data_IF_239851252309
#
_entry.id   IF_239851252309
#
_cell.length_a   1.000
_cell.length_b   1.000
_cell.length_c   1.000
_cell.angle_alpha   90.00
_cell.angle_beta   90.00
_cell.angle_gamma   90.00
#
_symmetry.space_group_name_H-M   'P 1'
#
loop_
_entity.id
_entity.type
_entity.pdbx_description
1 polymer ?
#
# COMPACT_ATOMS: atom_id res chain seq x y z
N UNK A 1 -3.31 20.67 9.05
CA UNK A 1 -2.48 19.70 9.88
C UNK A 1 -1.31 20.12 9.92
N UNK A 2 -0.85 19.21 10.92
CA UNK A 2 0.68 19.66 10.90
C UNK A 2 2.01 18.92 10.34
N UNK A 3 3.08 19.51 10.37
CA UNK A 3 4.10 18.89 9.01
C UNK A 3 4.77 17.44 10.16
N UNK A 4 4.73 15.97 9.38
CA UNK A 4 4.71 14.68 10.23
C UNK A 4 6.19 15.13 10.94
N UNK A 5 6.44 14.49 11.38
CA UNK A 5 8.18 14.27 12.55
C UNK A 5 8.73 13.87 11.75
N UNK A 6 8.68 12.68 10.79
CA UNK A 6 9.69 12.49 9.66
C UNK A 6 10.10 12.98 8.65
N UNK A 7 8.92 14.16 8.27
CA UNK A 7 9.17 15.11 7.13
C UNK A 7 9.79 16.96 7.50
N UNK A 8 10.78 17.31 7.03
CA UNK A 8 10.39 18.78 7.57
C UNK A 8 9.34 19.56 6.47
N UNK A 9 9.01 20.99 7.02
CA UNK A 9 8.10 21.48 6.34
C UNK A 9 8.97 22.43 5.03
N UNK A 10 8.55 22.42 3.64
CA UNK A 10 8.96 23.48 2.60
C UNK A 10 8.21 24.66 2.95
N UNK A 11 9.12 26.07 2.62
CA UNK A 11 8.50 27.53 3.21
C UNK A 11 7.62 27.29 2.00
N UNK A 12 7.51 27.54 0.81
CA UNK A 12 6.56 27.91 0.19
C UNK A 12 6.28 26.76 -1.38
N UNK A 13 5.30 27.21 -1.43
CA UNK A 13 4.66 25.85 -2.79
C UNK A 13 4.53 27.28 -4.28
N UNK A 14 5.02 26.91 -5.10
CA UNK A 14 4.45 28.41 -5.89
C UNK A 14 4.71 27.80 -7.35
N UNK A 15 4.11 28.24 -8.49
CA UNK A 15 3.96 28.33 -9.88
C UNK A 15 4.99 29.10 -10.47
N UNK A 16 5.50 28.16 -11.19
CA UNK A 16 6.56 29.10 -12.26
C UNK A 16 6.39 28.20 -13.62
N UNK A 17 6.14 29.00 -14.89
CA UNK A 17 5.51 28.25 -16.26
C UNK A 17 5.02 26.93 -16.44
N UNK A 18 3.70 26.42 -15.46
CA UNK A 18 2.87 25.77 -15.34
C UNK A 18 3.93 24.16 -14.59
N UNK A 19 4.41 24.93 -13.82
CA UNK A 19 5.97 23.75 -12.99
C UNK A 19 5.09 24.31 -11.66
N UNK A 20 5.20 23.35 -10.44
CA UNK A 20 5.33 23.12 -9.34
C UNK A 20 6.83 23.66 -8.82
N UNK A 21 7.29 25.03 -7.79
CA UNK A 21 8.05 24.87 -7.96
C UNK A 21 8.12 24.97 -5.82
N UNK A 22 8.77 24.33 -5.26
CA UNK A 22 9.03 24.43 -3.93
C UNK A 22 10.65 25.29 -3.17
N UNK A 23 9.93 26.17 -2.43
CA UNK A 23 11.14 26.83 -1.78
C UNK A 23 11.61 25.96 -0.30
N UNK A 24 12.40 26.20 -0.39
CA UNK A 24 12.89 25.38 0.56
C UNK A 24 14.56 25.79 1.16
N UNK A 25 14.33 26.25 2.02
CA UNK A 25 15.80 27.09 2.89
C UNK A 25 16.30 28.01 1.67
N UNK A 26 15.24 28.95 1.46
CA UNK A 26 15.49 29.96 0.33
C UNK A 26 15.81 29.34 -1.41
N UNK A 27 15.98 28.17 -1.37
CA UNK A 27 16.11 27.70 -3.15
C UNK A 27 15.08 27.48 -3.45
N UNK A 28 15.02 26.97 -5.00
CA UNK A 28 13.86 26.75 -5.73
C UNK A 28 14.21 25.10 -6.27
N UNK A 29 12.81 24.63 -5.67
CA UNK A 29 13.28 23.07 -6.30
C UNK A 29 11.75 23.01 -7.26
N UNK A 30 12.70 22.30 -8.51
CA UNK A 30 11.40 22.02 -9.58
C UNK A 30 11.22 20.43 -9.65
N UNK A 31 10.26 19.64 -10.39
CA UNK A 31 9.40 18.69 -10.56
C UNK A 31 10.86 17.37 -10.52
N UNK A 32 12.14 17.86 -11.80
CA UNK A 32 12.67 17.17 -12.23
C UNK A 32 14.24 17.39 -11.00
N UNK A 33 14.25 18.24 -9.76
CA UNK A 33 15.13 18.23 -9.27
C UNK A 33 15.26 17.77 -7.60
N UNK A 34 13.51 17.45 -7.63
CA UNK A 34 13.61 16.60 -6.16
C UNK A 34 13.96 15.74 -5.40
N UNK A 35 14.45 14.98 -6.71
CA UNK A 35 15.05 13.74 -6.06
C UNK A 35 16.25 13.79 -5.42
N UNK A 36 17.30 15.05 -5.54
CA UNK A 36 18.08 15.05 -5.45
C UNK A 36 17.79 15.95 -4.28
N UNK A 37 16.91 15.91 -3.32
CA UNK A 37 16.31 16.26 -1.68
C UNK A 37 17.48 15.69 -0.57
N UNK A 38 17.73 15.82 -0.18
CA UNK A 38 19.03 14.92 1.23
C UNK A 38 17.97 14.06 1.94
N UNK A 39 16.32 14.87 2.31
CA UNK A 39 15.77 14.41 3.40
C UNK A 39 13.70 14.53 2.66
N UNK A 40 13.08 14.33 3.39
CA UNK A 40 11.78 14.31 2.89
C UNK A 40 11.46 15.99 3.22
N UNK A 41 10.31 16.31 2.62
CA UNK A 41 9.98 17.60 2.80
C UNK A 41 8.25 17.28 2.96
N UNK A 42 7.71 18.16 3.48
CA UNK A 42 6.02 18.06 3.64
C UNK A 42 5.45 19.60 3.02
N UNK A 43 4.62 19.15 1.94
CA UNK A 43 4.21 20.70 1.24
C UNK A 43 2.47 20.74 2.36
N UNK A 44 2.22 21.72 3.09
CA UNK A 44 1.32 21.56 4.07
C UNK A 44 0.41 21.85 3.08
N UNK A 45 -1.26 21.23 3.19
CA UNK A 45 -2.55 21.55 2.73
C UNK A 45 -2.89 23.40 2.43
N UNK A 46 -2.51 24.06 3.66
CA UNK A 46 -2.42 25.13 3.74
C UNK A 46 -1.70 26.28 2.29
N UNK A 47 -0.52 25.70 2.02
CA UNK A 47 0.61 25.83 1.02
C UNK A 47 -0.29 25.89 -0.47
N UNK A 48 -0.74 24.58 -0.55
CA UNK A 48 -1.45 24.17 -1.75
C UNK A 48 -2.96 25.06 -2.21
N UNK A 49 -3.36 25.22 -1.12
CA UNK A 49 -4.62 26.44 -1.30
C UNK A 49 -4.22 27.78 -1.75
N UNK A 50 -2.81 28.23 -1.41
CA UNK A 50 -2.51 29.70 -2.16
C UNK A 50 -2.43 29.50 -3.54
N UNK A 51 -1.98 28.25 -3.86
CA UNK A 51 -1.76 28.19 -5.15
C UNK A 51 -3.21 27.66 -6.38
N UNK A 52 -4.35 26.98 -5.21
CA UNK A 52 -5.47 26.78 -6.31
C UNK A 52 -5.84 27.23 -7.35
N UNK A 53 -6.03 28.31 -7.80
CA UNK A 53 -6.26 29.17 -8.51
C UNK A 53 -5.77 28.88 -9.87
N UNK A 54 -4.67 28.45 -9.64
CA UNK A 54 -3.54 27.89 -10.53
C UNK A 54 -3.96 26.76 -11.43
N UNK A 55 -3.93 26.03 -9.94
CA UNK A 55 -3.80 24.31 -10.70
C UNK A 55 -4.93 24.00 -10.81
N UNK A 56 -6.05 24.78 -10.80
CA UNK A 56 -7.63 24.03 -11.31
C UNK A 56 -7.74 24.68 -13.09
N UNK A 57 -6.91 25.28 -13.51
CA UNK A 57 -6.66 25.50 -15.31
C UNK A 57 -5.82 24.36 -15.43
N UNK A 58 -5.18 23.59 -14.47
CA UNK A 58 -4.13 22.31 -15.47
C UNK A 58 -5.14 21.42 -16.09
N UNK A 59 -4.32 20.94 -17.03
CA UNK A 59 -4.96 19.92 -17.89
C UNK A 59 -3.84 18.21 -17.29
N UNK A 60 -3.92 17.26 -17.98
CA UNK A 60 -3.65 16.52 -17.46
C UNK A 60 -2.20 15.63 -17.78
N UNK A 61 -1.30 16.84 -18.88
CA UNK A 61 -0.07 17.00 -19.58
C UNK A 61 0.46 17.81 -18.09
N UNK A 62 -0.27 19.07 -18.02
CA UNK A 62 0.71 19.88 -16.42
C UNK A 62 0.73 19.26 -15.42
N UNK A 63 -0.42 17.99 -14.77
CA UNK A 63 -0.08 17.01 -13.63
C UNK A 63 0.98 15.90 -13.98
N UNK A 64 1.22 15.97 -14.83
CA UNK A 64 2.00 14.37 -15.62
C UNK A 64 3.40 14.87 -15.35
N UNK A 65 3.59 15.97 -15.99
CA UNK A 65 5.22 16.97 -15.67
C UNK A 65 5.40 17.19 -13.94
N UNK A 66 4.26 17.43 -13.09
CA UNK A 66 4.33 17.65 -12.12
C UNK A 66 4.61 16.71 -11.15
N UNK A 67 4.16 15.37 -11.60
CA UNK A 67 3.98 14.20 -10.54
C UNK A 67 5.50 13.94 -10.17
N UNK A 68 5.62 15.09 -9.18
CA UNK A 68 6.92 14.93 -7.87
C UNK A 68 6.62 14.73 -6.34
N UNK A 69 5.03 14.74 -6.22
CA UNK A 69 4.51 14.52 -5.06
C UNK A 69 3.77 13.33 -4.86
N UNK A 70 3.70 12.90 -3.25
CA UNK A 70 2.99 11.43 -2.90
C UNK A 70 2.42 11.79 -1.48
N UNK A 71 1.08 11.86 -1.80
CA UNK A 71 0.20 12.07 0.05
C UNK A 71 1.28 11.38 0.86
N UNK A 72 1.34 11.75 2.11
CA UNK A 72 2.03 11.47 3.38
C UNK A 72 1.44 10.11 3.75
N UNK A 73 0.22 10.15 3.77
CA UNK A 73 -0.28 8.34 4.04
C UNK A 73 0.13 7.17 3.01
N UNK A 74 1.06 7.77 1.42
CA UNK A 74 1.15 6.64 0.65
C UNK A 74 2.45 6.63 0.96
N UNK A 75 3.52 7.68 1.97
CA UNK A 75 4.52 7.63 2.12
C UNK A 75 5.66 6.29 2.38
N UNK A 76 6.53 5.99 2.51
CA UNK A 76 7.74 4.89 2.32
C UNK A 76 9.03 5.35 2.28
N UNK A 77 9.50 4.90 3.55
CA UNK A 77 10.82 5.38 3.07
C UNK A 77 11.92 4.04 1.93
N UNK A 78 12.85 4.64 1.69
CA UNK A 78 14.01 3.72 0.86
C UNK A 78 14.05 2.14 1.68
N UNK A 79 14.43 2.49 2.96
CA UNK A 79 14.74 1.17 3.51
C UNK A 79 13.04 0.45 3.28
N UNK A 80 12.41 0.63 4.13
CA UNK A 80 10.73 -0.16 4.32
C UNK A 80 10.67 -0.36 2.91
N UNK A 81 10.50 0.00 1.36
CA UNK A 81 10.29 0.10 0.16
C UNK A 81 10.83 -1.49 -0.04
N UNK A 82 12.40 -1.46 -0.20
CA UNK A 82 13.42 -2.42 -0.06
C UNK A 82 12.61 -3.98 0.39
N UNK A 83 12.75 -3.52 2.08
CA UNK A 83 11.73 -4.48 2.76
C UNK A 83 10.62 -4.98 2.96
N UNK A 84 9.69 -3.98 2.10
CA UNK A 84 8.36 -4.28 1.71
C UNK A 84 8.27 -5.25 0.36
N UNK A 85 8.95 -5.06 -0.87
CA UNK A 85 9.51 -5.88 -1.86
C UNK A 85 10.20 -7.07 -1.47
N UNK A 86 10.90 -6.99 -0.99
CA UNK A 86 11.64 -8.81 -0.24
C UNK A 86 10.18 -9.09 0.73
N UNK A 87 9.19 -8.87 1.04
CA UNK A 87 8.61 -9.71 1.86
C UNK A 87 7.65 -9.97 1.27
N UNK A 88 7.00 -9.05 -0.23
CA UNK A 88 5.99 -9.58 -1.30
C UNK A 88 6.38 -10.69 -1.99
N UNK A 89 7.92 -10.66 -2.24
CA UNK A 89 8.58 -11.37 -3.07
C UNK A 89 8.30 -13.05 -2.24
N UNK A 90 8.77 -12.91 -1.41
CA UNK A 90 8.90 -14.55 -0.46
C UNK A 90 7.51 -14.75 -0.50
N UNK A 91 6.39 -14.43 -0.49
CA UNK A 91 4.52 -14.57 -0.90
C UNK A 91 4.41 -14.81 -2.10
N UNK A 92 4.95 -14.10 -2.64
CA UNK A 92 5.10 -14.78 -4.59
C UNK A 92 5.69 -15.84 -4.80
N UNK A 93 6.66 -16.13 -4.35
CA UNK A 93 7.54 -17.25 -4.72
C UNK A 93 6.65 -18.32 -3.85
N UNK A 94 6.58 -18.23 -2.77
CA UNK A 94 5.73 -19.45 -1.76
C UNK A 94 4.70 -19.54 -2.55
N UNK A 95 3.72 -19.06 -2.76
CA UNK A 95 2.25 -19.08 -3.17
C UNK A 95 2.10 -19.65 -4.43
N UNK A 96 2.95 -19.12 -5.50
CA UNK A 96 3.03 -19.42 -6.67
C UNK A 96 3.61 -20.03 -7.72
N UNK A 97 5.18 -20.40 -6.68
CA UNK A 97 6.03 -21.10 -7.90
C UNK A 97 6.20 -22.38 -6.57
N UNK A 98 6.03 -23.01 -5.43
CA UNK A 98 5.83 -23.85 -4.39
C UNK A 98 7.28 -23.89 -4.12
N UNK A 99 8.00 -22.31 -3.66
CA UNK A 99 9.16 -22.34 -2.84
C UNK A 99 8.86 -22.36 -1.80
N UNK A 100 9.50 -23.32 -0.85
CA UNK A 100 9.29 -23.44 1.01
C UNK A 100 9.98 -21.83 1.40
N UNK A 101 8.55 -21.03 2.34
CA UNK A 101 8.81 -19.63 2.89
C UNK A 101 10.50 -19.76 3.26
N UNK A 102 11.08 -21.07 3.89
CA UNK A 102 12.14 -21.05 4.73
C UNK A 102 13.35 -20.33 3.59
N UNK A 103 13.09 -21.35 2.73
CA UNK A 103 14.11 -21.14 1.59
C UNK A 103 14.03 -20.00 0.84
N UNK A 104 12.74 -19.40 0.89
CA UNK A 104 12.57 -17.89 0.11
C UNK A 104 13.22 -16.68 1.03
N UNK A 105 12.91 -17.27 2.67
CA UNK A 105 13.58 -16.31 3.27
C UNK A 105 15.22 -16.00 3.62
N UNK A 106 15.73 -17.22 3.63
CA UNK A 106 17.05 -17.32 3.56
C UNK A 106 17.68 -16.80 2.57
N UNK A 107 17.38 -16.86 1.25
CA UNK A 107 17.26 -16.50 -0.13
C UNK A 107 17.45 -15.06 0.09
N UNK A 108 16.37 -14.00 0.69
CA UNK A 108 16.73 -12.64 0.89
C UNK A 108 17.32 -12.49 2.05
N UNK A 109 17.68 -13.10 2.92
CA UNK A 109 18.69 -13.18 3.76
C UNK A 109 20.32 -13.28 3.52
N UNK A 110 20.64 -13.99 2.61
CA UNK A 110 21.32 -14.15 1.51
C UNK A 110 21.59 -12.71 0.67
N UNK A 111 20.89 -12.56 0.23
CA UNK A 111 20.61 -11.35 -0.61
C UNK A 111 21.08 -10.25 -0.02
N UNK A 112 20.69 -10.08 1.25
CA UNK A 112 20.78 -8.77 1.90
C UNK A 112 21.93 -8.67 2.78
N UNK A 113 22.96 -9.95 3.10
CA UNK A 113 24.11 -10.01 3.75
C UNK A 113 25.05 -9.90 2.91
N UNK A 114 24.97 -9.92 1.30
CA UNK A 114 26.00 -9.57 -0.02
C UNK A 114 25.80 -8.15 -0.62
N UNK A 115 24.86 -7.75 -0.44
CA UNK A 115 25.00 -5.99 0.11
C UNK A 115 25.32 -5.22 1.52
N UNK A 116 25.25 -5.72 1.71
CA UNK A 116 26.00 -5.17 3.58
C UNK A 116 24.55 -4.36 3.76
N UNK A 117 23.11 -4.84 3.32
CA UNK A 117 21.95 -3.85 4.00
C UNK A 117 21.91 -5.02 5.41
N UNK A 118 21.28 -4.11 6.65
CA UNK A 118 21.06 -4.32 7.56
C UNK A 118 19.72 -4.32 7.80
N UNK A 119 18.62 -5.49 7.63
CA UNK A 119 17.04 -5.28 7.69
C UNK A 119 16.81 -4.83 8.83
N UNK A 120 15.77 -3.79 8.87
CA UNK A 120 15.25 -2.83 10.15
C UNK A 120 13.98 -3.79 10.93
N UNK A 121 14.18 -3.02 12.12
CA UNK A 121 13.37 -4.04 12.94
C UNK A 121 11.95 -4.36 12.74
N UNK A 122 11.24 -3.24 11.83
CA UNK A 122 9.92 -3.66 11.29
C UNK A 122 9.50 -5.03 10.07
N UNK A 123 11.14 -5.31 9.06
CA UNK A 123 11.20 -6.91 8.75
C UNK A 123 10.47 -7.91 9.56
N UNK A 124 9.86 -9.07 9.19
CA UNK A 124 9.78 -10.01 9.58
C UNK A 124 10.80 -10.96 10.35
N UNK A 125 11.09 -11.09 11.45
CA UNK A 125 11.69 -12.66 11.50
C UNK A 125 11.33 -14.47 10.97
N UNK A 126 12.02 -15.14 11.01
CA UNK A 126 11.50 -16.43 10.51
C UNK A 126 10.59 -17.30 10.97
N UNK A 127 9.62 -16.62 12.51
CA UNK A 127 8.63 -17.05 12.55
C UNK A 127 7.46 -16.09 12.51
N UNK A 128 7.81 -14.81 12.02
CA UNK A 128 6.63 -14.00 11.62
C UNK A 128 6.59 -13.86 10.38
N UNK A 129 7.33 -14.59 9.34
CA UNK A 129 7.40 -14.52 7.65
C UNK A 129 6.22 -15.73 7.24
N UNK A 130 6.07 -16.77 8.36
CA UNK A 130 5.31 -17.69 8.00
C UNK A 130 3.79 -17.41 7.96
N UNK A 131 3.34 -16.23 8.87
CA UNK A 131 2.04 -15.26 8.64
C UNK A 131 1.94 -14.19 7.46
N UNK A 132 3.51 -13.84 7.40
CA UNK A 132 3.17 -12.84 5.82
C UNK A 132 2.58 -13.39 4.44
N UNK A 133 3.20 -14.43 4.53
CA UNK A 133 3.04 -15.36 3.27
C UNK A 133 1.97 -15.56 3.33
N UNK A 134 0.69 -15.45 4.01
CA UNK A 134 -1.12 -15.59 3.75
C UNK A 134 -1.52 -14.45 3.87
N UNK A 135 -2.85 -14.66 3.29
CA UNK A 135 -3.87 -13.59 3.09
C UNK A 135 -4.02 -13.01 4.65
N UNK A 136 -4.27 -11.82 4.98
CA UNK A 136 -3.90 -11.24 6.53
C UNK A 136 -4.99 -11.26 7.48
N UNK A 137 -6.32 -11.68 6.25
CA UNK A 137 -7.95 -11.44 7.04
C UNK A 137 -8.83 -12.96 7.24
N UNK A 138 -8.36 -13.31 6.32
CA UNK A 138 -8.74 -15.53 6.37
C UNK A 138 -7.61 -15.87 6.75
N UNK A 139 -6.68 -15.91 6.32
CA UNK A 139 -5.19 -16.53 6.72
C UNK A 139 -5.21 -17.98 5.95
N UNK A 140 -6.16 -17.59 4.50
CA UNK A 140 -5.15 -18.82 3.82
C UNK A 140 -4.35 -18.33 3.13
N UNK A 141 -3.51 -19.29 2.16
CA UNK A 141 -2.79 -19.28 0.91
C UNK A 141 -3.52 -18.25 0.11
N UNK A 142 -2.36 -17.33 -0.80
CA UNK A 142 -2.86 -16.34 -1.55
C UNK A 142 -3.50 -16.91 -2.87
N UNK A 143 -2.68 -18.31 -3.48
CA UNK A 143 -3.10 -18.84 -4.53
C UNK A 143 -4.56 -19.90 -4.29
N UNK A 144 -5.12 -19.62 -3.83
CA UNK A 144 -6.86 -20.27 -2.99
C UNK A 144 -7.42 -19.10 -2.61
N UNK A 145 -8.90 -19.69 -2.91
CA UNK A 145 -10.06 -18.93 -3.37
C UNK A 145 -10.39 -18.47 -1.09
N UNK A 146 -10.84 -17.05 -1.19
CA UNK A 146 -11.12 -16.61 0.17
C UNK A 146 -11.57 -16.89 1.37
N UNK A 147 -10.63 -17.37 2.56
CA UNK A 147 -11.36 -18.03 3.34
C UNK A 147 -11.87 -19.62 2.85
N UNK A 148 -11.01 -20.10 1.66
CA UNK A 148 -10.91 -21.72 1.42
C UNK A 148 -12.51 -22.02 1.07
N UNK A 149 -13.03 -20.38 0.62
CA UNK A 149 -14.66 -21.12 0.11
C UNK A 149 -14.78 -21.40 -1.08
N UNK A 150 -15.60 -22.72 -1.84
CA UNK A 150 -16.15 -22.87 -2.76
C UNK A 150 -16.66 -21.59 -3.60
N UNK A 151 -16.12 -20.72 -4.72
CA UNK A 151 -16.80 -19.57 -4.76
C UNK A 151 -17.63 -20.23 -6.78
N UNK A 152 -19.08 -19.54 -6.65
CA UNK A 152 -19.47 -20.19 -8.36
C UNK A 152 -19.18 -19.56 -9.12
N UNK A 153 -19.32 -20.16 -10.29
CA UNK A 153 -18.79 -19.28 -11.98
C UNK A 153 -19.63 -18.36 -11.96
N UNK A 154 -18.87 -17.29 -12.15
CA UNK A 154 -19.07 -16.07 -13.06
C UNK A 154 -19.58 -16.48 -14.72
N UNK A 155 -20.81 -15.98 -14.82
CA UNK A 155 -21.12 -15.89 -15.76
C UNK A 155 -20.67 -15.18 -16.77
N UNK A 156 -19.95 -15.66 -17.99
CA UNK A 156 -19.90 -14.98 -19.25
C UNK A 156 -20.36 -13.59 -19.35
N UNK A 157 -20.20 -12.25 -19.65
CA UNK A 157 -20.70 -11.10 -20.33
C UNK A 157 -19.72 -10.87 -21.45
N UNK A 158 -20.58 -10.58 -22.43
CA UNK A 158 -20.10 -9.75 -23.36
C UNK A 158 -18.85 -9.00 -23.06
N UNK A 159 -17.52 -8.92 -23.63
CA UNK A 159 -16.75 -7.89 -23.72
C UNK A 159 -16.35 -7.95 -25.10
N UNK A 160 -16.26 -6.27 -25.18
CA UNK A 160 -15.82 -6.42 -26.59
C UNK A 160 -14.47 -6.08 -27.13
N UNK A 161 -13.79 -7.53 -28.07
CA UNK A 161 -12.61 -7.73 -28.34
C UNK A 161 -11.86 -6.71 -28.27
N UNK A 162 -11.73 -5.35 -28.52
CA UNK A 162 -10.84 -4.11 -28.35
C UNK A 162 -10.30 -3.66 -27.08
N UNK A 163 -11.43 -4.28 -26.33
CA UNK A 163 -10.81 -4.10 -24.39
C UNK A 163 -10.05 -5.05 -23.90
N UNK A 164 -9.30 -4.73 -23.36
CA UNK A 164 -8.18 -4.83 -22.47
C UNK A 164 -9.59 -5.33 -21.20
N UNK A 165 -9.56 -6.50 -20.86
CA UNK A 165 -10.55 -7.16 -20.00
C UNK A 165 -9.78 -7.24 -18.39
N UNK A 166 -10.30 -6.03 -17.48
CA UNK A 166 -9.76 -6.03 -16.51
C UNK A 166 -10.76 -6.89 -15.16
N UNK A 167 -11.43 -8.17 -15.76
CA UNK A 167 -12.85 -8.39 -15.00
C UNK A 167 -11.85 -10.01 -13.99
N UNK A 168 -10.00 -10.04 -14.57
CA UNK A 168 -9.43 -10.54 -13.41
C UNK A 168 -9.00 -9.95 -12.50
N UNK A 169 -8.95 -8.59 -12.39
CA UNK A 169 -8.39 -7.95 -11.17
C UNK A 169 -9.65 -8.21 -10.57
N UNK A 170 -11.34 -8.13 -10.51
CA UNK A 170 -12.47 -7.99 -10.12
C UNK A 170 -12.31 -9.50 -9.43
N UNK A 171 -11.71 -10.50 -10.17
CA UNK A 171 -12.32 -11.93 -9.50
C UNK A 171 -11.70 -11.78 -7.50
N UNK A 172 -12.38 -13.06 -7.08
CA UNK A 172 -12.17 -12.73 -5.40
C UNK A 172 -11.20 -12.90 -5.22
N UNK A 173 -10.48 -13.76 -5.62
CA UNK A 173 -9.03 -14.49 -5.81
C UNK A 173 -8.10 -13.64 -5.99
N UNK A 174 -8.02 -12.21 -6.70
CA UNK A 174 -7.37 -11.82 -7.34
C UNK A 174 -6.46 -10.71 -6.45
N UNK A 175 -5.20 -11.01 -6.25
CA UNK A 175 -4.17 -10.99 -5.61
C UNK A 175 -4.39 -8.81 -5.46
N UNK A 176 -3.91 -8.33 -4.19
CA UNK A 176 -3.98 -6.94 -4.06
C UNK A 176 -2.83 -6.48 -2.75
N UNK A 177 -2.29 -5.39 -3.02
CA UNK A 177 -1.59 -5.09 -1.64
C UNK A 177 -2.98 -5.05 -0.91
N UNK A 178 -2.24 -4.97 0.33
CA UNK A 178 -2.85 -4.96 1.96
C UNK A 178 -2.35 -4.27 2.75
N UNK A 179 -3.05 -3.87 3.05
CA UNK A 179 -2.58 -2.54 4.60
C UNK A 179 -3.28 -3.49 6.24
N UNK A 180 -2.51 -4.07 6.50
CA UNK A 180 -2.89 -4.70 8.24
C UNK A 180 -3.57 -3.84 8.96
N UNK A 181 -3.00 -2.70 9.01
CA UNK A 181 -3.59 -1.58 9.73
C UNK A 181 -3.84 0.22 8.82
N UNK A 182 -4.96 0.79 8.98
CA UNK A 182 -5.16 1.70 8.12
C UNK A 182 -4.50 2.87 8.26
N UNK A 183 -3.79 3.46 6.65
CA UNK A 183 -3.58 4.39 6.40
C UNK A 183 -3.48 5.72 7.04
N UNK A 184 -2.40 6.61 7.32
CA UNK A 184 -2.67 7.87 8.51
C UNK A 184 -1.36 8.47 7.85
N UNK A 185 -1.93 9.84 7.74
CA UNK A 185 -0.90 10.86 7.21
C UNK A 185 0.06 11.29 8.14
N UNK A 186 -0.13 11.22 9.80
CA UNK A 186 1.08 11.55 10.62
C UNK A 186 1.66 10.39 10.56
N UNK A 187 2.22 9.35 10.46
CA UNK A 187 3.04 7.92 10.46
C UNK A 187 3.12 7.33 8.85
N UNK A 188 4.31 6.54 8.95
CA UNK A 188 4.84 5.93 8.15
C UNK A 188 3.88 4.47 8.08
N UNK A 189 3.13 4.09 7.42
CA UNK A 189 2.49 2.94 7.48
C UNK A 189 2.62 1.82 6.45
N UNK A 190 3.63 2.57 5.43
CA UNK A 190 3.66 1.60 4.55
C UNK A 190 5.32 0.82 4.52
N UNK A 191 4.89 0.25 6.15
CA UNK A 191 6.46 -0.60 6.18
C UNK A 191 6.41 -2.03 6.05
N UNK A 192 7.23 -3.23 6.28
CA UNK A 192 7.69 -4.43 5.63
C UNK A 192 6.78 -5.27 7.09
N UNK A 193 6.02 -4.31 7.95
CA UNK A 193 5.36 -5.33 9.09
C UNK A 193 3.82 -5.21 8.76
N UNK A 194 3.51 -3.96 8.04
CA UNK A 194 2.26 -3.53 7.80
C UNK A 194 1.30 -4.11 6.17
N UNK A 195 2.28 -3.66 5.17
CA UNK A 195 1.96 -3.95 4.17
C UNK A 195 2.24 -5.34 3.47
N UNK A 196 1.16 -6.33 3.31
CA UNK A 196 0.92 -7.77 2.60
C UNK A 196 0.08 -7.81 1.32
N UNK A 197 0.65 -8.83 0.76
CA UNK A 197 -0.50 -9.03 -0.32
C UNK A 197 -1.70 -10.06 0.10
N UNK A 198 -3.17 -9.83 -0.30
CA UNK A 198 -4.22 -10.24 0.44
C UNK A 198 -5.22 -10.82 -0.82
N UNK A 199 -6.27 -11.51 -0.43
CA UNK A 199 -7.26 -11.60 -1.94
C UNK A 199 -7.92 -10.01 -1.39
N UNK A 200 -8.18 -10.01 -2.95
CA UNK A 200 -9.64 -8.58 -3.07
C UNK A 200 -10.62 -8.40 -2.23
N UNK A 201 -11.24 -9.81 -2.20
CA UNK A 201 -12.38 -9.61 -1.49
C UNK A 201 -11.80 -9.71 0.42
N UNK A 202 -11.53 -10.02 0.27
CA UNK A 202 -10.54 -9.41 2.10
C UNK A 202 -10.44 -8.12 2.10
N UNK A 203 -9.65 -7.79 1.08
CA UNK A 203 -8.98 -6.42 0.83
C UNK A 203 -10.41 -5.24 0.93
N UNK A 204 -11.51 -5.55 0.15
CA UNK A 204 -12.48 -4.68 -0.09
C UNK A 204 -13.44 -5.05 0.99
N UNK A 205 -13.55 -5.95 1.81
CA UNK A 205 -14.24 -6.70 3.12
C UNK A 205 -13.78 -5.32 3.90
N UNK A 206 -12.64 -5.26 4.37
CA UNK A 206 -11.87 -4.60 5.52
C UNK A 206 -11.88 -3.12 5.13
N UNK A 207 -12.39 -2.72 4.06
CA UNK A 207 -11.73 -0.98 3.65
C UNK A 207 -10.92 -0.38 4.38
N UNK A 208 -11.46 0.48 5.15
CA UNK A 208 -10.60 1.26 6.13
C UNK A 208 -10.22 1.23 7.49
N UNK A 209 -10.53 0.11 8.02
CA UNK A 209 -10.07 -0.31 9.37
C UNK A 209 -8.84 -1.39 9.43
N UNK A 210 -8.29 -1.26 10.71
CA UNK A 210 -7.62 -2.62 10.67
C UNK A 210 -8.18 -4.30 10.55
N UNK A 211 -7.21 -5.03 10.23
CA UNK A 211 -7.53 -6.73 10.72
C UNK A 211 -8.71 -7.00 12.05
N UNK A 212 -7.69 -6.58 12.52
CA UNK A 212 -8.48 -6.57 14.45
C UNK A 212 -9.91 -5.79 14.65
N UNK A 213 -9.86 -4.97 13.95
CA UNK A 213 -11.50 -4.09 14.18
C UNK A 213 -12.65 -4.74 13.17
N UNK A 214 -11.97 -5.17 11.79
CA UNK A 214 -12.69 -5.81 11.06
C UNK A 214 -13.29 -7.57 11.51
N UNK A 215 -12.40 -8.31 11.85
CA UNK A 215 -12.40 -9.38 12.91
C UNK A 215 -13.25 -9.30 13.55
N UNK A 216 -13.35 -8.26 14.57
CA UNK A 216 -14.42 -7.67 16.28
C UNK A 216 -15.73 -7.55 15.29
N UNK A 217 -15.93 -6.54 14.66
CA UNK A 217 -16.75 -6.44 13.33
C UNK A 217 -17.74 -7.52 12.72
N UNK A 218 -16.83 -8.38 12.33
CA UNK A 218 -17.76 -9.69 11.41
C UNK A 218 -17.87 -10.57 12.89
N UNK A 219 -17.32 -10.76 13.88
CA UNK A 219 -17.80 -11.23 15.10
C UNK A 219 -19.06 -10.85 15.74
N UNK A 220 -19.33 -9.95 15.73
CA UNK A 220 -20.53 -9.49 15.85
C UNK A 220 -21.41 -9.27 15.40
N UNK A 221 -21.36 -9.23 14.32
CA UNK A 221 -22.27 -9.10 13.28
C UNK A 221 -22.93 -11.04 13.13
N UNK A 222 -22.09 -11.91 13.71
CA UNK A 222 -22.63 -13.30 13.57
C UNK A 222 -23.68 -13.60 14.38
N UNK A 223 -22.66 -12.69 16.03
CA UNK A 223 -23.71 -12.97 17.20
C UNK A 223 -25.45 -12.59 17.18
N UNK A 224 -25.16 -11.50 16.40
CA UNK A 224 -26.36 -11.16 16.41
C UNK A 224 -27.20 -11.49 15.60
N UNK A 225 -26.75 -12.21 14.48
CA UNK A 225 -27.72 -13.24 13.64
C UNK A 225 -27.93 -14.42 14.33
N UNK A 226 -27.03 -14.93 15.26
CA UNK A 226 -27.89 -16.23 16.00
C UNK A 226 -28.83 -15.95 17.14
N UNK A 227 -28.06 -14.92 18.01
CA UNK A 227 -29.37 -14.34 18.93
C UNK A 227 -30.60 -13.81 18.13
N UNK A 228 -30.84 -13.40 17.13
CA UNK A 228 -32.11 -13.05 16.64
C UNK A 228 -32.83 -14.80 16.30
N UNK A 229 -31.64 -15.41 15.50
CA UNK A 229 -32.32 -16.89 14.96
C UNK A 229 -32.70 -17.87 15.85
N UNK A 230 -32.26 -17.42 17.55
CA UNK A 230 -32.71 -17.98 18.87
C UNK A 230 -34.08 -17.34 19.35
N UNK A 231 -34.60 -16.76 18.61
CA UNK A 231 -35.35 -15.49 19.35
C UNK A 231 -36.60 -15.82 18.54
N UNK A 232 -36.33 -16.75 17.33
CA UNK A 232 -37.46 -17.02 16.00
C UNK A 232 -37.81 -18.48 15.93
#
# INVERSE_FOLDING_TARGET
METPDYAKEVEEITVDDHSLVFVIDGELWYPKDVHELPKVYCAQYHKWYEIKDELVKWNDEDWTRNSCVIPAMEYSTLEYSIEVFAVLGIAIVNNFYGVSVEDAFNAVQEAFKEREYAPGSEFPNEREIKDVVLCPLCLQPLNVPPGNLSLPEREDTFQPPWRKSKRKEGEAEALQLFHTYPLKESEILHTPKLVRYGHRWCNVAMADHSVEETVDFMRKVVEEHERKSRES
#
